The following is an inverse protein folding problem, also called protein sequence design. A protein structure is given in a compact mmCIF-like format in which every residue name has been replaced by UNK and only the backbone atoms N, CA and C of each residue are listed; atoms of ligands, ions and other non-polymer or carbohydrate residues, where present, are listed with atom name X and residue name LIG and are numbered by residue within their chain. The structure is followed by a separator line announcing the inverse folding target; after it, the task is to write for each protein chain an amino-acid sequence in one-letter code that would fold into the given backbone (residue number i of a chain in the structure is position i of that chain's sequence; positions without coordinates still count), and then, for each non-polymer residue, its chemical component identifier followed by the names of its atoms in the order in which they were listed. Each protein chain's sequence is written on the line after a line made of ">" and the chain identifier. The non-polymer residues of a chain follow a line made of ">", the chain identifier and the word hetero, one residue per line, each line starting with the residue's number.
data_IF_385544161580
#
_entry.id   IF_385544161580
#
_cell.length_a   1.000
_cell.length_b   1.000
_cell.length_c   1.000
_cell.angle_alpha   90.00
_cell.angle_beta   90.00
_cell.angle_gamma   90.00
#
_symmetry.space_group_name_H-M   'P 1'
#
loop_
_entity.id
_entity.type
_entity.pdbx_description
1 polymer ?
#
# COMPACT_ATOMS: atom_id res chain seq x y z
N UNK A 1 31.71 -18.77 7.41
CA UNK A 1 33.38 -18.84 6.56
C UNK A 1 33.18 -19.55 5.42
N UNK A 2 32.86 -20.47 4.83
CA UNK A 2 32.92 -21.67 3.54
C UNK A 2 33.01 -21.11 2.10
N UNK A 3 32.81 -20.38 1.99
CA UNK A 3 32.09 -19.99 0.06
C UNK A 3 33.08 -18.85 -0.10
N UNK A 4 33.60 -18.15 1.04
CA UNK A 4 34.42 -16.89 0.78
C UNK A 4 35.82 -17.37 0.16
N UNK A 5 35.98 -18.43 0.77
CA UNK A 5 37.50 -19.15 1.32
C UNK A 5 37.59 -20.28 -0.53
N UNK A 6 36.75 -20.50 -0.57
CA UNK A 6 36.86 -21.71 -1.60
C UNK A 6 36.64 -21.01 -3.05
N UNK A 7 36.24 -19.68 -3.23
CA UNK A 7 36.47 -18.70 -4.49
C UNK A 7 37.86 -17.82 -4.31
N UNK A 8 38.50 -17.80 -3.60
CA UNK A 8 39.95 -17.14 -3.62
C UNK A 8 41.06 -18.24 -4.15
N UNK A 9 41.22 -18.95 -4.42
CA UNK A 9 42.01 -20.17 -5.03
C UNK A 9 41.60 -20.27 -6.46
N UNK A 10 40.17 -20.09 -7.02
CA UNK A 10 40.25 -20.31 -8.27
C UNK A 10 40.39 -19.00 -9.32
N UNK A 11 40.65 -19.72 -10.55
CA UNK A 11 41.06 -18.72 -11.83
C UNK A 11 39.95 -17.79 -12.03
N UNK A 12 40.25 -16.57 -12.47
CA UNK A 12 39.51 -15.34 -12.46
C UNK A 12 38.27 -15.72 -13.93
N UNK A 13 38.89 -16.39 -14.80
CA UNK A 13 37.76 -17.36 -15.90
C UNK A 13 36.32 -18.06 -14.97
N UNK A 14 36.99 -18.68 -13.54
CA UNK A 14 35.93 -19.96 -12.86
C UNK A 14 34.83 -18.67 -12.04
N UNK A 15 35.88 -17.51 -11.85
CA UNK A 15 34.87 -16.66 -10.71
C UNK A 15 33.76 -15.94 -11.86
N UNK A 16 34.52 -15.43 -12.93
CA UNK A 16 33.02 -14.69 -13.63
C UNK A 16 32.05 -15.56 -14.26
N UNK A 17 32.68 -16.78 -14.81
CA UNK A 17 31.80 -17.89 -14.68
C UNK A 17 30.47 -18.22 -13.98
N UNK A 18 31.07 -18.39 -12.60
CA UNK A 18 30.34 -18.66 -11.32
C UNK A 18 29.08 -17.56 -10.86
N UNK A 19 30.04 -15.98 -11.23
CA UNK A 19 29.48 -14.97 -11.24
C UNK A 19 27.91 -14.58 -12.02
N UNK A 20 28.45 -15.61 -13.20
CA UNK A 20 27.10 -15.28 -14.58
C UNK A 20 26.22 -16.32 -14.19
N UNK A 21 26.93 -17.13 -13.64
CA UNK A 21 25.45 -18.80 -13.52
C UNK A 21 24.74 -18.46 -12.22
N UNK A 22 24.61 -17.63 -11.36
CA UNK A 22 24.10 -17.52 -10.15
C UNK A 22 23.27 -15.71 -10.43
N UNK A 23 24.09 -14.98 -11.23
CA UNK A 23 22.67 -13.97 -11.95
C UNK A 23 22.24 -14.24 -12.93
N UNK A 24 22.20 -15.25 -13.59
CA UNK A 24 21.49 -16.24 -14.20
C UNK A 24 20.69 -16.27 -13.77
N UNK A 25 20.71 -18.14 -12.98
CA UNK A 25 19.58 -18.41 -12.50
C UNK A 25 18.61 -17.19 -10.66
N UNK A 26 19.30 -16.77 -10.57
CA UNK A 26 18.65 -15.25 -9.92
C UNK A 26 17.35 -14.45 -10.61
N UNK A 27 17.99 -14.04 -11.93
CA UNK A 27 16.85 -13.87 -12.85
C UNK A 27 16.05 -14.66 -13.29
N UNK A 28 16.16 -16.18 -14.07
CA UNK A 28 15.58 -17.29 -13.82
C UNK A 28 14.55 -17.11 -12.88
N UNK A 29 14.79 -17.03 -11.51
CA UNK A 29 13.63 -17.42 -10.75
C UNK A 29 13.21 -16.08 -9.92
N UNK A 30 13.62 -15.13 -10.69
CA UNK A 30 12.80 -13.59 -10.12
C UNK A 30 11.66 -13.88 -11.51
N UNK A 31 12.14 -13.88 -12.16
CA UNK A 31 11.78 -13.05 -13.88
C UNK A 31 10.06 -13.59 -13.29
N UNK A 32 9.29 -14.89 -13.38
CA UNK A 32 7.98 -15.00 -13.13
C UNK A 32 7.16 -14.20 -12.28
N UNK A 33 8.14 -13.80 -11.21
CA UNK A 33 7.57 -13.06 -9.78
C UNK A 33 7.76 -11.71 -9.90
N UNK A 34 8.21 -10.81 -10.56
CA UNK A 34 8.78 -9.78 -10.61
C UNK A 34 7.27 -9.20 -10.71
N UNK A 35 6.88 -7.76 -10.06
CA UNK A 35 5.72 -7.73 -10.44
C UNK A 35 5.55 -6.45 -11.46
N UNK A 36 6.54 -6.11 -11.78
CA UNK A 36 6.66 -5.38 -12.91
C UNK A 36 6.28 -6.33 -14.57
N UNK A 37 6.28 -7.38 -14.12
CA UNK A 37 6.68 -8.43 -15.66
C UNK A 37 5.34 -9.50 -15.48
N UNK A 38 4.81 -9.40 -14.18
CA UNK A 38 3.57 -10.09 -13.88
C UNK A 38 2.95 -10.11 -15.07
N UNK A 39 2.04 -9.09 -15.43
CA UNK A 39 0.90 -8.46 -15.91
C UNK A 39 1.64 -8.50 -17.80
N UNK A 40 2.60 -8.44 -17.90
CA UNK A 40 3.04 -8.60 -18.65
C UNK A 40 3.08 -10.09 -19.58
N UNK A 41 2.99 -11.44 -18.96
CA UNK A 41 2.97 -12.59 -19.36
C UNK A 41 1.78 -13.15 -18.76
N UNK A 42 0.66 -12.47 -18.44
CA UNK A 42 -0.48 -12.52 -17.71
C UNK A 42 -1.42 -12.17 -18.05
N UNK A 43 -2.18 -12.49 -19.04
CA UNK A 43 -3.53 -12.70 -19.51
C UNK A 43 -4.60 -12.44 -18.78
N UNK A 44 -4.57 -12.40 -17.73
CA UNK A 44 -6.04 -12.00 -16.72
C UNK A 44 -5.37 -10.81 -15.65
N UNK A 45 -4.49 -9.63 -16.06
CA UNK A 45 -4.46 -8.52 -16.35
C UNK A 45 -5.11 -7.85 -17.10
N UNK A 46 -5.52 -5.94 -16.68
CA UNK A 46 -6.44 -5.51 -17.22
C UNK A 46 -5.73 -4.06 -17.27
N UNK A 47 -6.50 -3.35 -18.59
CA UNK A 47 -5.59 -1.40 -18.58
C UNK A 47 -6.35 -0.81 -18.01
N UNK A 48 -6.27 -0.50 -17.07
CA UNK A 48 -6.45 0.75 -16.66
C UNK A 48 -5.99 2.42 -16.61
N UNK A 49 -6.83 3.38 -16.63
CA UNK A 49 -6.41 4.85 -16.81
C UNK A 49 -5.96 5.56 -15.46
N UNK A 50 -5.04 5.78 -15.10
CA UNK A 50 -4.43 6.55 -14.15
C UNK A 50 -3.62 7.59 -14.78
N UNK A 51 -4.20 8.66 -13.98
CA UNK A 51 -4.08 10.03 -14.39
C UNK A 51 -3.74 10.54 -16.30
N UNK A 52 -3.09 10.77 -16.77
CA UNK A 52 -2.63 10.69 -18.20
C UNK A 52 -2.39 9.30 -18.68
N UNK A 53 -1.47 8.05 -18.25
CA UNK A 53 -0.72 7.13 -18.46
C UNK A 53 -2.16 6.26 -18.11
N UNK A 54 -1.47 4.75 -19.02
CA UNK A 54 -2.04 3.55 -18.79
C UNK A 54 -1.29 2.41 -17.99
N UNK A 55 -1.87 2.06 -17.11
CA UNK A 55 -1.11 1.14 -16.28
C UNK A 55 -2.09 -0.47 -16.54
N UNK A 56 -1.15 -1.37 -16.54
CA UNK A 56 -1.90 -2.84 -17.08
C UNK A 56 -1.55 -3.38 -15.27
N UNK A 57 -2.77 -3.91 -15.00
CA UNK A 57 -2.38 -4.01 -13.32
C UNK A 57 -3.41 -5.45 -13.91
N UNK A 58 -3.38 -6.22 -12.07
CA UNK A 58 -4.38 -7.70 -12.24
C UNK A 58 -6.01 -6.99 -11.04
N UNK A 59 -6.63 -7.89 -12.00
CA UNK A 59 -7.86 -7.70 -11.59
C UNK A 59 -8.32 -7.15 -10.29
N UNK A 60 -7.92 -7.51 -9.16
CA UNK A 60 -8.13 -7.27 -8.17
C UNK A 60 -7.55 -6.08 -7.71
N UNK A 61 -6.69 -6.20 -8.19
CA UNK A 61 -5.95 -3.83 -7.97
C UNK A 61 -7.26 -3.35 -8.68
N UNK A 62 -7.14 -3.25 -9.86
CA UNK A 62 -8.18 -2.68 -11.10
C UNK A 62 -9.66 -2.65 -10.20
N UNK A 63 -10.19 -3.48 -9.61
CA UNK A 63 -11.33 -3.40 -8.79
C UNK A 63 -11.72 -2.44 -7.64
N UNK A 64 -10.41 -3.00 -6.96
CA UNK A 64 -9.92 -1.98 -5.46
C UNK A 64 -9.81 -0.27 -5.98
N UNK A 65 -9.41 -0.37 -6.98
CA UNK A 65 -8.91 1.08 -7.88
C UNK A 65 -9.97 2.03 -8.42
N UNK A 66 -10.99 0.97 -8.47
CA UNK A 66 -12.42 1.27 -9.17
C UNK A 66 -12.97 1.96 -8.04
N UNK A 67 -12.98 0.64 -6.87
CA UNK A 67 -13.76 1.24 -5.85
C UNK A 67 -13.47 2.52 -5.18
N UNK A 68 -12.10 2.49 -5.38
CA UNK A 68 -11.67 3.84 -4.43
C UNK A 68 -12.01 5.07 -4.90
N UNK A 69 -12.19 5.40 -6.81
CA UNK A 69 -12.24 6.19 -7.34
C UNK A 69 -13.91 6.79 -7.20
N UNK A 70 -14.76 5.60 -7.22
CA UNK A 70 -16.21 5.67 -6.64
C UNK A 70 -16.15 6.63 -5.29
N UNK A 71 -15.27 5.92 -4.28
CA UNK A 71 -16.10 6.74 -3.03
C UNK A 71 -14.56 8.48 -3.13
N UNK A 72 -13.95 8.01 -3.37
CA UNK A 72 -13.14 9.77 -4.07
C UNK A 72 -14.24 10.57 -5.06
N UNK A 73 -14.84 9.98 -5.92
CA UNK A 73 -16.26 11.21 -6.83
C UNK A 73 -17.16 11.18 -5.59
N UNK A 74 -17.40 10.52 -4.58
CA UNK A 74 -19.14 11.05 -3.74
C UNK A 74 -18.38 12.09 -2.27
N UNK A 75 -17.19 11.68 -2.00
CA UNK A 75 -16.78 12.01 -0.65
C UNK A 75 -15.52 13.06 -0.63
N UNK A 76 -14.81 12.95 -1.67
CA UNK A 76 -13.69 13.91 -1.76
C UNK A 76 -13.61 14.49 -3.11
N UNK A 77 -14.79 15.37 -3.41
CA UNK A 77 -14.66 16.52 -4.53
C UNK A 77 -13.81 17.08 -4.31
N UNK A 78 -13.18 17.77 -5.93
CA UNK A 78 -11.93 18.25 -5.94
C UNK A 78 -10.88 17.83 -5.40
N UNK A 79 -10.10 18.93 -4.88
CA UNK A 79 -8.60 18.31 -4.22
C UNK A 79 -8.93 17.85 -3.00
N UNK A 80 -9.90 17.60 -2.66
CA UNK A 80 -9.56 17.23 -0.82
C UNK A 80 -9.38 15.37 -1.10
N UNK A 81 -8.39 15.44 0.05
CA UNK A 81 -7.59 14.11 0.09
C UNK A 81 -8.72 12.87 1.04
N UNK A 82 -8.00 11.65 1.09
CA UNK A 82 -8.70 10.81 1.76
C UNK A 82 -7.45 9.82 2.49
N UNK A 83 -8.09 8.71 3.63
CA UNK A 83 -6.71 8.11 4.68
C UNK A 83 -6.82 6.48 4.16
N UNK A 84 -5.74 6.10 3.56
CA UNK A 84 -5.94 4.82 3.32
C UNK A 84 -4.59 4.31 4.54
N UNK A 85 -4.78 3.22 5.58
CA UNK A 85 -3.87 2.93 6.30
C UNK A 85 -3.81 1.28 6.65
N UNK A 86 -2.77 0.61 6.68
CA UNK A 86 -1.63 0.78 6.73
C UNK A 86 -1.28 0.71 5.28
N UNK A 87 -1.58 0.40 4.73
CA UNK A 87 -1.29 -0.05 3.49
C UNK A 87 -1.92 0.44 2.04
N UNK A 88 -1.66 0.51 1.04
CA UNK A 88 -1.95 1.30 0.01
C UNK A 88 -1.61 2.60 -0.17
N UNK A 89 -0.31 3.26 -0.02
CA UNK A 89 0.42 4.21 -0.78
C UNK A 89 0.20 4.97 -1.99
N UNK A 90 0.20 3.66 -3.09
CA UNK A 90 0.04 3.97 -4.26
C UNK A 90 -1.41 4.21 -4.45
N UNK A 91 -2.55 4.48 -4.05
CA UNK A 91 -3.59 4.88 -3.89
C UNK A 91 -3.64 6.77 -4.62
N UNK A 92 -2.59 7.12 -3.22
CA UNK A 92 -2.75 8.68 -3.44
C UNK A 92 -2.23 8.90 -5.15
N UNK A 93 -1.31 8.33 -5.28
CA UNK A 93 -0.71 8.83 -6.77
C UNK A 93 -2.00 8.18 -7.89
N UNK A 94 -2.67 6.93 -7.88
CA UNK A 94 -3.51 6.60 -8.31
C UNK A 94 -4.48 7.70 -8.58
N UNK A 95 -5.10 8.62 -8.24
CA UNK A 95 -6.05 9.36 -7.53
C UNK A 95 -5.51 11.01 -7.48
N UNK A 96 -4.13 11.42 -7.94
CA UNK A 96 -3.83 12.47 -7.93
C UNK A 96 -3.75 12.92 -6.88
N UNK A 97 -3.70 12.41 -5.95
CA UNK A 97 -3.90 12.95 -4.15
C UNK A 97 -2.65 13.28 -3.42
N UNK A 98 -2.61 14.25 -2.62
CA UNK A 98 -1.49 13.90 -1.59
C UNK A 98 -1.95 13.29 -0.30
N UNK A 99 -1.06 12.45 0.41
CA UNK A 99 -1.27 11.62 1.53
C UNK A 99 -1.50 12.62 2.68
N UNK A 100 -3.18 12.72 3.67
CA UNK A 100 -2.93 13.86 4.45
C UNK A 100 -1.85 13.12 6.07
N UNK A 101 -0.89 11.99 5.94
CA UNK A 101 -0.05 12.02 6.68
C UNK A 101 1.16 11.75 6.11
N UNK A 102 2.01 11.81 6.54
CA UNK A 102 3.84 11.58 6.58
C UNK A 102 4.19 9.87 6.25
N UNK A 103 3.77 9.02 7.32
CA UNK A 103 3.94 7.89 7.33
C UNK A 103 2.72 7.18 6.36
N UNK A 104 3.17 6.89 4.98
CA UNK A 104 2.12 6.21 3.92
C UNK A 104 2.08 4.80 4.09
N UNK A 105 2.88 4.05 4.76
CA UNK A 105 3.46 2.82 5.42
C UNK A 105 3.02 2.67 6.68
N UNK A 106 2.03 2.58 7.52
CA UNK A 106 1.65 2.44 9.03
C UNK A 106 2.13 1.26 9.48
N UNK A 107 3.24 0.22 9.49
CA UNK A 107 3.08 -1.01 9.73
C UNK A 107 4.18 -1.76 10.75
N UNK A 108 4.38 -0.86 11.40
CA UNK A 108 5.20 -0.38 13.07
C UNK A 108 5.09 0.15 13.64
N UNK A 109 4.45 -0.23 14.84
CA UNK A 109 3.97 1.10 16.21
C UNK A 109 5.04 2.15 16.12
N UNK A 110 4.45 3.22 16.56
CA UNK A 110 5.04 4.42 16.46
C UNK A 110 4.76 4.86 17.99
N UNK A 111 5.67 5.81 18.61
CA UNK A 111 5.14 6.54 19.73
C UNK A 111 4.01 7.20 19.62
N UNK A 112 3.44 7.34 20.59
CA UNK A 112 2.15 8.54 20.79
C UNK A 112 2.66 10.18 20.26
N UNK A 113 3.60 10.56 20.75
CA UNK A 113 3.85 11.99 20.13
C UNK A 113 4.04 11.92 18.18
N UNK A 114 4.31 10.85 17.82
CA UNK A 114 4.33 11.06 16.46
C UNK A 114 2.68 10.77 15.96
N UNK A 115 2.22 9.71 16.67
CA UNK A 115 0.77 9.50 16.54
C UNK A 115 -0.02 10.90 16.38
N UNK A 116 0.05 11.74 17.31
CA UNK A 116 -0.54 12.75 17.90
C UNK A 116 -0.45 13.83 16.63
N UNK A 117 1.08 13.90 16.37
CA UNK A 117 1.46 14.84 15.29
C UNK A 117 0.91 14.57 13.54
N UNK A 118 0.59 13.19 13.59
CA UNK A 118 -0.03 12.46 12.26
C UNK A 118 -1.14 13.07 12.33
N UNK A 119 -2.29 13.15 13.91
CA UNK A 119 -3.91 13.82 13.82
C UNK A 119 -3.97 15.02 13.29
N UNK A 120 -2.96 16.05 13.86
CA UNK A 120 -2.81 17.11 13.54
C UNK A 120 -2.63 17.42 11.86
N UNK A 121 -2.01 16.80 11.43
CA UNK A 121 -1.85 16.66 9.98
C UNK A 121 -3.21 16.02 9.20
N UNK A 122 -3.56 15.40 9.55
CA UNK A 122 -5.15 14.49 9.26
C UNK A 122 -6.02 15.40 9.68
N UNK A 123 -6.05 16.28 10.45
CA UNK A 123 -7.27 17.55 10.93
C UNK A 123 -6.87 18.29 9.99
N UNK A 124 -5.80 18.80 9.39
CA UNK A 124 -5.34 20.07 8.49
C UNK A 124 -5.74 19.78 7.46
N UNK A 125 -5.44 18.63 7.16
CA UNK A 125 -5.70 17.73 5.50
C UNK A 125 -7.62 17.94 5.32
N UNK A 126 -8.34 17.41 6.56
CA UNK A 126 -9.28 17.67 6.32
C UNK A 126 -9.81 16.19 5.43
N UNK A 127 -9.51 14.93 5.38
CA UNK A 127 -9.78 14.24 4.53
C UNK A 127 -11.26 13.54 4.81
N UNK A 128 -12.38 13.23 3.63
CA UNK A 128 -13.51 13.01 3.19
C UNK A 128 -13.99 11.54 3.84
N UNK A 129 -12.71 10.59 3.66
CA UNK A 129 -13.00 8.95 3.71
C UNK A 129 -11.86 8.42 4.58
N UNK A 130 -11.77 7.78 5.12
CA UNK A 130 -10.91 6.29 5.29
C UNK A 130 -10.80 5.08 5.34
N UNK A 131 -10.08 4.39 4.78
CA UNK A 131 -10.18 2.92 3.97
C UNK A 131 -9.01 2.16 4.91
N UNK A 132 -9.13 1.56 5.67
CA UNK A 132 -8.86 0.76 6.95
C UNK A 132 -8.66 -0.59 6.99
N UNK A 133 -7.25 -1.20 6.55
CA UNK A 133 -6.99 -2.21 6.35
C UNK A 133 -6.49 -2.98 7.66
N UNK A 134 -7.36 -3.63 8.44
CA UNK A 134 -7.01 -3.78 9.99
C UNK A 134 -6.42 -5.21 9.90
N UNK A 135 -6.42 -6.07 8.83
CA UNK A 135 -5.88 -7.30 8.92
C UNK A 135 -3.78 -7.42 9.43
N UNK A 136 -4.38 -9.06 10.08
CA UNK A 136 -2.91 -9.28 10.94
C UNK A 136 -1.62 -8.66 9.83
N UNK A 137 -0.80 -8.30 9.90
CA UNK A 137 0.96 -7.53 9.11
C UNK A 137 1.51 -9.22 9.14
N UNK A 138 1.66 -9.85 8.21
CA UNK A 138 2.47 -10.94 8.26
C UNK A 138 2.07 -12.16 9.30
N UNK A 139 0.67 -12.03 9.37
CA UNK A 139 -0.64 -12.95 10.32
C UNK A 139 0.08 -12.58 11.79
N UNK A 140 0.59 -11.48 11.75
CA UNK A 140 0.92 -10.97 13.48
C UNK A 140 -0.18 -10.48 14.01
N UNK A 141 -1.04 -10.41 15.14
CA UNK A 141 -1.96 -9.55 15.56
C UNK A 141 -1.63 -8.28 15.91
N UNK A 142 -0.61 -8.55 16.75
CA UNK A 142 0.24 -7.13 17.49
C UNK A 142 0.75 -6.22 16.32
N UNK A 143 0.52 -6.55 15.14
CA UNK A 143 0.95 -5.48 14.13
C UNK A 143 -0.37 -5.31 13.09
N UNK A 144 -1.01 -5.22 13.74
CA UNK A 144 -2.62 -4.77 13.25
C UNK A 144 -2.67 -3.19 13.45
N UNK A 145 -3.16 -2.41 12.70
CA UNK A 145 -3.23 -0.97 12.59
C UNK A 145 -3.66 -0.82 13.95
N UNK A 146 -4.75 -1.31 14.67
CA UNK A 146 -5.40 -0.43 15.96
C UNK A 146 -4.62 -1.32 16.71
N UNK A 147 -3.29 -1.94 16.73
CA UNK A 147 -2.30 -1.95 17.67
C UNK A 147 -1.09 -1.42 17.79
N UNK A 148 -0.32 -0.91 16.19
CA UNK A 148 0.35 -0.39 16.40
C UNK A 148 -0.19 1.20 15.74
N UNK A 149 -1.18 2.22 15.64
CA UNK A 149 -1.15 3.15 15.83
C UNK A 149 -2.67 3.50 16.52
N UNK A 150 -2.97 3.25 18.01
CA UNK A 150 -4.33 3.03 18.63
C UNK A 150 -4.45 4.36 18.24
N UNK A 151 -4.12 5.55 18.68
CA UNK A 151 -4.36 6.93 18.68
C UNK A 151 -4.86 7.60 17.45
N UNK A 152 -4.58 6.73 16.21
CA UNK A 152 -5.10 7.20 15.12
C UNK A 152 -6.32 6.21 14.40
N UNK A 153 -6.49 5.02 15.17
CA UNK A 153 -7.17 4.68 15.00
C UNK A 153 -8.44 4.98 15.70
N UNK A 154 -7.90 5.31 16.97
CA UNK A 154 -9.64 6.12 18.06
C UNK A 154 -9.65 7.41 17.20
N UNK A 155 -9.01 8.05 16.57
CA UNK A 155 -9.24 9.44 16.17
C UNK A 155 -10.39 9.38 14.60
N UNK A 156 -10.42 8.39 13.91
CA UNK A 156 -10.51 7.68 13.04
C UNK A 156 -12.00 7.69 13.30
N UNK A 157 -12.22 6.30 13.89
CA UNK A 157 -13.73 6.01 14.94
C UNK A 157 -14.44 6.57 15.14
N UNK A 158 -13.71 7.81 16.56
CA UNK A 158 -14.59 9.29 16.92
C UNK A 158 -14.99 9.98 15.87
N UNK A 159 -14.07 10.67 14.77
CA UNK A 159 -14.31 11.46 13.94
C UNK A 159 -15.15 10.88 12.52
N UNK A 160 -15.09 9.55 12.31
CA UNK A 160 -15.65 9.45 10.97
C UNK A 160 -17.13 8.53 11.42
N UNK A 161 -18.04 7.98 10.57
CA UNK A 161 -18.62 7.27 10.67
C UNK A 161 -18.21 5.79 9.76
N UNK A 162 -18.98 4.93 10.24
CA UNK A 162 -18.55 3.90 9.48
C UNK A 162 -19.43 3.57 8.20
N UNK A 163 -19.36 3.47 6.72
CA UNK A 163 -20.40 2.97 5.70
C UNK A 163 -20.41 1.52 5.54
N UNK A 164 -19.77 0.74 6.50
CA UNK A 164 -19.23 -0.67 6.32
C UNK A 164 -18.05 -1.23 5.64
N UNK A 165 -18.02 -2.63 4.97
CA UNK A 165 -16.59 -3.66 4.89
C UNK A 165 -16.98 -2.99 3.54
N UNK A 166 -16.02 -3.08 2.69
CA UNK A 166 -15.94 -3.70 1.51
C UNK A 166 -16.39 -4.88 1.09
N UNK A 167 -17.47 -5.16 0.08
CA UNK A 167 -17.98 -6.02 -0.38
C UNK A 167 -17.32 -7.51 -0.70
N UNK A 168 -16.04 -6.92 -1.39
CA UNK A 168 -15.00 -8.11 -1.50
C UNK A 168 -13.98 -7.85 -0.88
N UNK A 169 -13.33 -7.30 0.36
CA UNK A 169 -12.59 -7.45 1.00
C UNK A 169 -12.63 -6.94 2.42
N UNK A 170 -13.73 -8.31 3.75
CA UNK A 170 -14.13 -7.61 4.88
C UNK A 170 -13.12 -7.00 5.58
N UNK A 171 -11.75 -7.29 5.71
CA UNK A 171 -11.05 -6.68 6.14
C UNK A 171 -10.94 -5.01 6.10
N UNK A 172 -11.23 -4.65 4.77
CA UNK A 172 -11.31 -3.69 4.44
C UNK A 172 -12.79 -2.66 5.20
N UNK A 173 -12.40 -2.00 6.01
CA UNK A 173 -13.43 -1.08 7.09
C UNK A 173 -12.98 0.78 6.34
N UNK A 174 -14.46 0.96 5.87
CA UNK A 174 -14.61 2.04 5.12
C UNK A 174 -14.91 3.18 6.30
N UNK A 175 -14.91 3.80 6.30
CA UNK A 175 -15.19 5.04 7.24
C UNK A 175 -15.43 6.20 5.97
N UNK A 176 -16.50 6.98 6.83
CA UNK A 176 -16.69 8.60 5.72
C UNK A 176 -16.49 9.61 6.93
N UNK A 177 -16.45 10.62 6.86
CA UNK A 177 -15.66 12.03 7.52
C UNK A 177 -17.20 12.48 8.04
N UNK A 178 -17.80 12.56 9.45
CA UNK A 178 -18.98 13.08 10.01
C UNK A 178 -19.24 14.85 8.95
N UNK A 179 -17.81 15.27 9.05
CA UNK A 179 -17.75 16.78 8.75
C UNK A 179 -18.46 16.81 6.89
N UNK A 180 -18.26 15.69 6.43
CA UNK A 180 -18.75 15.54 4.93
C UNK A 180 -19.67 15.71 4.33
N UNK A 181 -20.88 16.18 5.18
CA UNK A 181 -22.41 16.64 5.19
C UNK A 181 -22.81 17.34 5.62
N UNK A 182 -21.78 18.65 5.69
CA UNK A 182 -21.91 19.67 5.76
C UNK A 182 -21.33 21.05 5.04
#
# INVERSE_FOLDING_TARGET
>A
MGVTALLSSQSAKIKWLLAALLCGASLLVMFPRHSGLYCYFNQHCVDIKVAEDQLKVDGGTATNLAALNKLAEEFVPGDRTFITAPFWSGAYAALGRKSPMWEIFASTPRSAAFQQAEIERIKAANPGFAVIDDSPFDGREDLRFHNTHPLIDQYIRDNFEPLGNSARNPAFQIYISKQAGQ
#
